data_IF_349076624507
#
_entry.id   IF_349076624507
#
_cell.length_a   1.000
_cell.length_b   1.000
_cell.length_c   1.000
_cell.angle_alpha   90.00
_cell.angle_beta   90.00
_cell.angle_gamma   90.00
#
_symmetry.space_group_name_H-M   'P 1'
#
loop_
_entity.id
_entity.type
_entity.pdbx_description
1 polymer ?
#
# COMPACT_ATOMS: atom_id res chain seq x y z
N UNK A 1 0.65 6.45 17.84
CA UNK A 1 1.65 6.37 17.95
C UNK A 1 2.81 6.88 16.37
N UNK A 2 3.72 7.70 16.52
CA UNK A 2 4.05 7.84 15.09
C UNK A 2 5.18 7.32 14.28
N UNK A 3 5.33 7.79 12.75
CA UNK A 3 6.09 7.45 11.96
C UNK A 3 7.27 7.41 12.50
N UNK A 4 8.30 8.98 13.18
CA UNK A 4 9.26 8.59 13.73
C UNK A 4 9.69 8.02 15.16
N UNK A 5 8.82 7.98 15.70
CA UNK A 5 9.04 7.29 16.82
C UNK A 5 9.00 5.59 16.52
N UNK A 6 8.45 4.54 15.50
CA UNK A 6 8.47 3.85 14.90
C UNK A 6 9.98 3.16 14.14
N UNK A 7 10.45 4.29 13.30
CA UNK A 7 11.64 4.40 12.64
C UNK A 7 13.13 4.26 13.88
N UNK A 8 12.82 5.07 14.99
CA UNK A 8 13.49 4.92 15.57
C UNK A 8 13.85 3.19 16.58
N UNK A 9 12.74 2.84 16.89
CA UNK A 9 12.26 1.55 17.80
C UNK A 9 12.69 0.37 16.99
N UNK A 10 12.47 0.75 15.34
CA UNK A 10 12.83 -0.07 14.82
C UNK A 10 14.10 -0.25 13.70
N UNK A 11 15.29 0.85 13.95
CA UNK A 11 16.36 1.16 13.23
C UNK A 11 16.75 1.44 11.82
N UNK A 12 15.33 1.80 11.71
CA UNK A 12 14.74 2.03 10.33
C UNK A 12 14.85 3.63 9.80
N UNK A 13 14.97 3.08 8.67
CA UNK A 13 14.62 5.30 7.61
C UNK A 13 13.82 5.67 7.47
N UNK A 14 13.00 6.27 7.79
CA UNK A 14 12.12 6.78 7.73
C UNK A 14 11.16 7.01 6.32
N UNK A 15 12.04 6.88 5.15
CA UNK A 15 11.72 6.26 4.11
C UNK A 15 11.35 4.93 4.15
N UNK A 16 12.11 3.95 4.65
CA UNK A 16 11.92 2.53 4.73
C UNK A 16 10.87 2.35 5.88
N UNK A 17 10.35 3.16 6.44
CA UNK A 17 9.02 2.82 7.58
C UNK A 17 7.76 3.32 6.71
N UNK A 18 8.31 4.23 6.08
CA UNK A 18 6.88 5.05 5.23
C UNK A 18 6.38 3.80 4.14
N UNK A 19 7.82 3.18 3.19
CA UNK A 19 7.34 2.07 2.31
C UNK A 19 6.55 0.68 3.56
N UNK A 20 6.97 0.57 4.58
CA UNK A 20 6.89 -0.77 5.15
C UNK A 20 4.93 -0.45 5.41
N UNK A 21 4.99 0.73 5.97
CA UNK A 21 3.65 1.18 6.69
C UNK A 21 2.44 1.00 5.77
N UNK A 22 2.89 1.76 4.28
CA UNK A 22 2.55 1.51 2.77
C UNK A 22 2.00 0.53 2.39
N UNK A 23 3.23 -0.40 2.43
CA UNK A 23 2.59 -2.13 1.89
C UNK A 23 1.69 -3.03 3.40
N UNK A 24 1.90 -2.61 4.82
CA UNK A 24 1.30 -3.05 5.61
C UNK A 24 -0.30 -2.28 5.50
N UNK A 25 -0.10 -0.61 5.36
CA UNK A 25 -1.71 -0.23 4.88
C UNK A 25 -2.65 -0.90 3.78
N UNK A 26 -1.67 -1.35 2.92
CA UNK A 26 -2.30 -1.87 1.43
C UNK A 26 -2.32 -2.96 1.55
N UNK A 27 -2.32 -4.18 2.42
CA UNK A 27 -2.38 -5.36 3.00
C UNK A 27 -3.55 -5.47 3.41
N UNK A 28 -3.28 -4.77 4.69
CA UNK A 28 -5.16 -4.36 5.66
C UNK A 28 -6.07 -4.10 4.55
N UNK A 29 -5.72 -3.22 3.63
CA UNK A 29 -6.82 -2.88 2.50
C UNK A 29 -7.10 -3.69 1.53
N UNK A 30 -6.25 -4.36 1.22
CA UNK A 30 -6.95 -5.54 0.11
C UNK A 30 -7.25 -6.58 0.97
N UNK A 31 -6.61 -7.10 2.56
CA UNK A 31 -7.82 -7.88 3.20
C UNK A 31 -8.93 -7.58 3.57
N UNK A 32 -9.15 -5.90 3.43
CA UNK A 32 -10.63 -4.83 3.62
C UNK A 32 -10.61 -5.11 5.31
N UNK A 33 -9.34 -4.86 6.27
CA UNK A 33 -9.40 -5.47 7.61
C UNK A 33 -9.73 -3.68 8.06
N UNK A 34 -9.02 -2.86 6.84
CA UNK A 34 -8.67 -1.65 7.33
C UNK A 34 -9.24 -0.55 6.17
N UNK A 35 -10.11 0.44 6.12
CA UNK A 35 -10.14 1.24 5.32
C UNK A 35 -9.57 2.46 6.01
N UNK A 36 -8.73 2.90 4.33
CA UNK A 36 -8.46 4.57 4.22
C UNK A 36 -9.36 5.89 4.44
N UNK A 37 -9.63 6.33 5.63
CA UNK A 37 -10.79 7.76 4.98
C UNK A 37 -9.81 8.45 4.60
N UNK A 38 -8.45 8.72 5.40
CA UNK A 38 -7.66 9.88 4.88
C UNK A 38 -6.07 9.66 4.98
N UNK A 39 -5.39 10.53 4.48
CA UNK A 39 -3.98 10.24 4.93
C UNK A 39 -3.37 10.24 6.36
N UNK A 40 -3.09 9.32 6.90
CA UNK A 40 -2.66 8.65 8.25
C UNK A 40 -4.02 8.29 9.50
N UNK A 41 -5.21 8.52 8.48
CA UNK A 41 -6.72 8.37 9.62
C UNK A 41 -7.47 6.90 8.60
N UNK A 42 -7.51 5.99 9.40
CA UNK A 42 -8.13 4.33 9.25
C UNK A 42 -9.14 4.29 9.98
N UNK A 43 -9.52 3.90 9.06
CA UNK A 43 -11.39 2.96 9.86
C UNK A 43 -11.20 1.29 10.14
N UNK A 44 -11.01 1.06 11.17
CA UNK A 44 -11.40 -0.89 11.35
C UNK A 44 -12.62 -1.19 10.51
N UNK A 45 -12.35 -2.49 9.88
CA UNK A 45 -13.80 -2.86 9.52
C UNK A 45 -14.78 -3.21 10.50
N UNK A 46 -16.38 -2.74 10.09
CA UNK A 46 -17.16 -2.74 11.34
C UNK A 46 -17.18 -4.37 11.90
N UNK A 47 -17.04 -5.47 11.19
CA UNK A 47 -16.99 -6.48 11.28
C UNK A 47 -15.88 -7.02 12.38
N UNK A 48 -14.84 -6.04 12.72
CA UNK A 48 -13.76 -6.32 13.58
C UNK A 48 -14.14 -5.10 14.56
N UNK A 49 -14.56 -4.29 14.47
CA UNK A 49 -14.88 -2.98 15.19
C UNK A 49 -15.27 -3.14 16.65
N UNK A 50 -14.67 -2.67 17.79
CA UNK A 50 -15.76 -2.71 19.32
C UNK A 50 -16.65 -1.64 19.04
N UNK A 51 -17.65 -2.72 19.39
CA UNK A 51 -18.79 -1.53 19.06
C UNK A 51 -19.30 -1.32 20.78
N UNK A 52 -19.48 -0.65 21.35
CA UNK A 52 -20.23 -0.36 22.66
C UNK A 52 -21.53 -0.80 23.23
N UNK A 53 -22.50 -0.96 22.05
CA UNK A 53 -23.78 -1.58 21.69
C UNK A 53 -23.35 -2.00 21.05
N UNK A 54 -24.49 -3.48 20.78
CA UNK A 54 -25.04 -4.40 19.65
C UNK A 54 -25.57 -3.87 18.85
N UNK A 55 -26.27 -2.69 18.63
CA UNK A 55 -27.27 -1.70 17.88
C UNK A 55 -26.50 -1.59 16.42
N UNK A 56 -25.40 -0.80 17.21
CA UNK A 56 -24.45 0.25 16.20
C UNK A 56 -23.74 -1.05 15.30
N UNK A 57 -23.39 -2.30 15.99
CA UNK A 57 -22.77 -2.95 15.10
C UNK A 57 -23.39 -3.69 13.96
N UNK A 58 -24.24 -3.98 14.22
CA UNK A 58 -25.52 -4.26 13.25
C UNK A 58 -25.57 -3.57 12.27
N UNK A 59 -25.77 -2.31 12.29
CA UNK A 59 -26.15 -1.28 11.61
C UNK A 59 -25.05 -0.76 10.68
N UNK A 60 -23.88 -0.75 11.18
CA UNK A 60 -22.44 -0.44 10.67
C UNK A 60 -22.10 -1.87 9.54
N UNK A 61 -22.28 -3.07 10.18
CA UNK A 61 -22.42 -3.99 8.95
C UNK A 61 -23.59 -3.95 8.12
N UNK A 62 -24.47 -3.41 8.52
CA UNK A 62 -25.94 -3.59 7.90
C UNK A 62 -25.69 -2.30 6.12
N UNK A 63 -24.45 -1.31 6.72
CA UNK A 63 -24.01 -0.13 5.85
C UNK A 63 -23.01 -1.00 4.86
N UNK A 64 -22.28 -1.86 5.59
CA UNK A 64 -21.28 -2.41 4.42
C UNK A 64 -21.58 -3.20 3.42
N UNK A 65 -21.31 -2.89 1.70
CA UNK A 65 -21.65 -3.62 1.08
C UNK A 65 -21.10 -4.88 1.35
N UNK A 66 -21.95 -5.73 0.16
CA UNK A 66 -21.83 -7.06 0.77
C UNK A 66 -20.57 -7.95 -0.05
N UNK A 67 -19.81 -7.22 -0.71
CA UNK A 67 -18.75 -7.74 -1.25
C UNK A 67 -17.70 -7.50 -0.40
N UNK A 68 -17.50 -6.78 0.60
CA UNK A 68 -16.64 -6.08 1.62
C UNK A 68 -16.45 -7.04 2.72
N UNK A 69 -17.83 -8.19 3.50
CA UNK A 69 -18.00 -8.57 4.33
C UNK A 69 -16.97 -9.61 4.16
N UNK A 70 -16.65 -9.90 5.75
CA UNK A 70 -15.66 -11.22 5.99
C UNK A 70 -16.21 -12.24 5.80
N UNK A 71 -17.48 -12.43 5.89
CA UNK A 71 -18.30 -13.80 6.16
C UNK A 71 -18.46 -14.39 4.80
N UNK A 72 -18.25 -13.71 3.53
CA UNK A 72 -18.34 -14.38 2.25
C UNK A 72 -17.08 -15.63 2.51
N UNK A 73 -17.58 -16.63 2.01
CA UNK A 73 -16.89 -17.85 1.20
C UNK A 73 -15.85 -17.95 0.88
N UNK A 74 -16.04 -16.86 -0.42
CA UNK A 74 -14.90 -16.27 -1.38
C UNK A 74 -14.00 -16.03 -0.67
N UNK A 75 -14.39 -15.04 0.48
CA UNK A 75 -13.27 -13.91 0.87
C UNK A 75 -12.06 -13.84 0.88
N UNK A 76 -11.78 -15.19 1.26
CA UNK A 76 -9.97 -15.59 1.41
C UNK A 76 -9.37 -16.16 -0.04
N UNK A 77 -10.34 -16.40 -1.01
CA UNK A 77 -9.51 -16.66 -2.50
C UNK A 77 -9.74 -15.23 -2.79
N UNK A 78 -10.81 -14.33 -3.00
CA UNK A 78 -10.75 -12.94 -3.80
C UNK A 78 -9.16 -12.41 -2.88
N UNK A 79 -8.92 -12.46 -1.05
CA UNK A 79 -8.26 -11.36 -0.48
C UNK A 79 -6.98 -11.91 -1.48
N UNK A 80 -6.64 -13.27 -1.72
CA UNK A 80 -5.66 -13.91 -2.17
C UNK A 80 -4.60 -13.61 -3.65
N UNK A 81 -6.19 -13.86 -4.85
CA UNK A 81 -6.37 -12.25 -6.35
C UNK A 81 -5.71 -11.39 -5.72
N UNK A 82 -6.28 -10.49 -5.50
CA UNK A 82 -6.22 -9.11 -4.79
C UNK A 82 -4.87 -8.75 -4.50
N UNK A 83 -4.10 -9.84 -3.74
CA UNK A 83 -2.28 -9.59 -3.23
C UNK A 83 -1.81 -10.22 -4.23
N UNK A 84 -2.34 -11.14 -4.98
CA UNK A 84 -1.50 -11.37 -6.50
C UNK A 84 -0.91 -10.15 -7.82
N UNK A 85 -2.73 -9.37 -8.00
CA UNK A 85 -2.65 -8.60 -8.49
C UNK A 85 -1.66 -7.72 -8.21
N UNK A 86 -1.51 -7.17 -6.99
CA UNK A 86 -0.99 -5.71 -6.70
C UNK A 86 0.81 -6.24 -6.35
N UNK A 87 1.05 -7.30 -6.27
CA UNK A 87 2.34 -8.14 -6.24
C UNK A 87 2.49 -7.88 -7.89
N UNK A 88 1.74 -7.88 -8.56
CA UNK A 88 2.33 -7.75 -10.52
C UNK A 88 2.26 -6.64 -10.72
N UNK A 89 1.40 -5.34 -10.23
CA UNK A 89 1.70 -3.76 -10.40
C UNK A 89 2.78 -3.62 -9.71
N UNK A 90 3.36 -3.71 -8.45
CA UNK A 90 4.22 -3.53 -8.37
C UNK A 90 5.73 -4.23 -8.89
N UNK A 91 5.74 -5.10 -9.83
CA UNK A 91 6.71 -5.29 -10.26
C UNK A 91 6.72 -4.98 -11.81
N UNK A 92 5.53 -4.70 -12.56
CA UNK A 92 5.65 -3.64 -13.41
C UNK A 92 6.00 -2.03 -13.28
N UNK A 93 5.80 -1.73 -12.12
CA UNK A 93 6.23 -0.14 -11.48
C UNK A 93 7.35 -0.12 -11.54
N UNK A 94 8.47 -1.30 -10.94
CA UNK A 94 9.76 -1.11 -10.88
C UNK A 94 10.64 -1.53 -11.75
N UNK A 95 9.94 -2.24 -13.15
CA UNK A 95 10.07 -2.53 -14.11
C UNK A 95 10.31 -0.88 -14.84
N UNK A 96 8.81 -0.31 -14.82
CA UNK A 96 9.09 1.07 -15.65
C UNK A 96 10.37 1.95 -15.16
N UNK A 97 10.58 1.52 -13.56
CA UNK A 97 11.28 2.87 -12.81
C UNK A 97 12.77 2.51 -13.22
N UNK A 98 13.31 1.13 -13.52
CA UNK A 98 14.53 0.87 -13.68
C UNK A 98 14.64 1.26 -15.20
N UNK A 99 13.71 1.21 -16.04
CA UNK A 99 13.97 1.77 -17.38
C UNK A 99 13.98 2.92 -17.79
N UNK A 100 13.52 3.99 -16.87
CA UNK A 100 13.59 5.35 -16.94
C UNK A 100 15.32 5.69 -16.62
N UNK A 101 15.30 5.14 -15.10
CA UNK A 101 16.93 5.19 -14.69
C UNK A 101 17.91 5.06 -15.52
N UNK A 102 18.01 3.63 -16.50
CA UNK A 102 18.78 3.31 -17.45
C UNK A 102 18.67 4.41 -18.93
N UNK A 103 17.36 5.09 -19.16
CA UNK A 103 17.12 5.92 -20.29
C UNK A 103 17.58 7.37 -19.56
N UNK A 104 18.06 8.03 -18.40
CA UNK A 104 18.32 9.04 -17.79
C UNK A 104 19.86 8.71 -17.60
N UNK A 105 20.49 7.87 -17.17
CA UNK A 105 22.14 7.52 -17.84
C UNK A 105 22.50 7.78 -19.03
N UNK A 106 21.55 6.94 -20.11
CA UNK A 106 22.41 6.90 -21.12
C UNK A 106 21.74 8.36 -21.88
N UNK A 107 21.54 8.70 -21.42
CA UNK A 107 21.27 10.44 -21.70
C UNK A 107 22.22 11.69 -21.29
N UNK A 108 22.97 11.06 -20.25
CA UNK A 108 23.39 11.56 -19.63
C UNK A 108 24.67 11.64 -20.09
N UNK A 109 25.40 9.72 -20.18
CA UNK A 109 26.35 9.75 -20.87
C UNK A 109 26.67 10.42 -22.52
N UNK A 110 25.75 10.45 -23.28
CA UNK A 110 25.84 10.97 -24.77
C UNK A 110 25.83 12.71 -24.19
N UNK A 111 25.29 13.22 -23.27
CA UNK A 111 25.69 14.61 -23.18
C UNK A 111 27.11 14.63 -22.59
N UNK A 112 27.58 13.93 -22.14
CA UNK A 112 29.05 14.05 -21.63
C UNK A 112 30.06 13.62 -22.68
N UNK A 113 29.33 12.81 -24.03
CA UNK A 113 30.11 12.29 -24.64
C UNK A 113 30.58 13.93 -26.05
N UNK A 114 29.41 14.35 -26.17
CA UNK A 114 29.32 15.59 -27.31
C UNK A 114 30.01 16.51 -26.60
N UNK A 115 30.19 16.55 -24.98
CA UNK A 115 31.07 17.81 -24.76
C UNK A 115 32.66 17.66 -24.66
N UNK A 116 33.12 16.94 -24.96
CA UNK A 116 34.40 16.33 -25.09
C UNK A 116 34.53 15.82 -26.99
N UNK A 117 33.67 15.98 -27.62
CA UNK A 117 34.15 16.07 -29.02
C UNK A 117 34.33 17.10 -29.78
N UNK A 118 34.00 18.58 -28.87
CA UNK A 118 34.56 20.02 -29.03
C UNK A 118 35.78 20.51 -28.29
N UNK A 119 36.58 19.92 -29.04
CA UNK A 119 37.93 20.57 -28.44
C UNK A 119 39.09 20.57 -29.31
#
# INVERSE_FOLDING_TARGET
MDQGTLGKLLGLSRPSVNAALRELELELELAKLVRKVRNGVYQINPMLAGYDCPEDALDAVKAMPRADRLDSKTYVSDYHRAVAAYQDQLAEQRKKRAAAAAAKKAAATRRRGSLHAVG
#
